data_IF_489860985125
#
_entry.id   IF_489860985125
#
_cell.length_a   1.000
_cell.length_b   1.000
_cell.length_c   1.000
_cell.angle_alpha   90.00
_cell.angle_beta   90.00
_cell.angle_gamma   90.00
#
_symmetry.space_group_name_H-M   'P 1'
#
loop_
_entity.id
_entity.type
_entity.pdbx_description
1 polymer ?
#
# COMPACT_ATOMS: atom_id res chain seq x y z
N UNK A 1 4.41 -0.71 -36.47
CA UNK A 1 4.10 -1.57 -35.53
C UNK A 1 2.81 -1.51 -35.77
N UNK A 2 1.81 -2.59 -35.43
CA UNK A 2 0.52 -2.76 -35.64
C UNK A 2 0.10 -2.79 -33.61
N UNK A 3 -0.96 -2.80 -34.11
CA UNK A 3 -1.45 -2.37 -32.47
C UNK A 3 -1.28 -3.94 -31.65
N UNK A 4 -1.36 -4.85 -32.31
CA UNK A 4 -1.28 -6.79 -31.61
C UNK A 4 0.46 -6.44 -31.71
N UNK A 5 1.21 -6.39 -32.32
CA UNK A 5 2.73 -6.07 -32.15
C UNK A 5 3.16 -5.36 -30.70
N UNK A 6 2.19 -3.95 -30.66
CA UNK A 6 2.73 -3.07 -29.47
C UNK A 6 2.19 -3.65 -28.27
N UNK A 7 0.73 -4.49 -28.30
CA UNK A 7 0.81 -5.52 -27.44
C UNK A 7 1.98 -6.27 -26.70
N UNK A 8 1.84 -6.91 -27.47
CA UNK A 8 2.99 -8.04 -27.74
C UNK A 8 3.99 -8.02 -27.24
N UNK A 9 4.97 -6.48 -27.59
CA UNK A 9 5.86 -5.99 -27.11
C UNK A 9 5.73 -5.96 -25.70
N UNK A 10 4.52 -4.89 -25.32
CA UNK A 10 4.47 -4.68 -24.26
C UNK A 10 3.93 -5.62 -22.84
N UNK A 11 3.73 -6.92 -23.43
CA UNK A 11 3.65 -8.05 -22.71
C UNK A 11 5.12 -8.57 -22.20
N UNK A 12 5.74 -8.78 -23.12
CA UNK A 12 6.91 -9.33 -23.06
C UNK A 12 7.99 -7.87 -22.36
N UNK A 13 7.78 -7.24 -22.55
CA UNK A 13 8.85 -6.12 -21.49
C UNK A 13 7.97 -6.15 -20.25
N UNK A 14 7.05 -5.89 -19.88
CA UNK A 14 6.46 -6.24 -18.65
C UNK A 14 6.78 -7.42 -17.56
N UNK A 15 6.81 -8.62 -18.99
CA UNK A 15 7.18 -10.04 -18.03
C UNK A 15 8.71 -9.93 -17.52
N UNK A 16 9.56 -9.43 -18.51
CA UNK A 16 10.81 -9.07 -18.22
C UNK A 16 11.21 -8.46 -17.47
N UNK A 17 10.85 -6.99 -17.16
CA UNK A 17 10.89 -6.35 -15.84
C UNK A 17 10.03 -6.76 -14.69
N UNK A 18 9.40 -7.25 -14.62
CA UNK A 18 8.66 -8.82 -13.32
C UNK A 18 9.81 -9.47 -13.23
N UNK A 19 10.14 -10.26 -13.99
CA UNK A 19 10.91 -10.81 -13.63
C UNK A 19 12.54 -10.67 -12.93
N UNK A 20 13.40 -9.35 -13.64
CA UNK A 20 14.19 -8.54 -13.04
C UNK A 20 14.14 -8.07 -11.44
N UNK A 21 12.77 -7.89 -11.32
CA UNK A 21 12.59 -7.21 -9.83
C UNK A 21 12.37 -7.96 -9.27
N UNK A 22 11.59 -9.68 -9.29
CA UNK A 22 11.65 -10.58 -8.76
C UNK A 22 13.18 -10.93 -8.15
N UNK A 23 14.17 -11.10 -9.23
CA UNK A 23 15.24 -11.63 -8.64
C UNK A 23 15.40 -10.42 -7.88
N UNK A 24 16.01 -9.08 -8.10
CA UNK A 24 16.21 -7.93 -7.30
C UNK A 24 15.72 -8.34 -6.10
N UNK A 25 14.00 -8.34 -5.76
CA UNK A 25 13.30 -8.70 -4.31
C UNK A 25 14.06 -9.76 -3.78
N UNK A 26 14.10 -11.00 -4.47
CA UNK A 26 15.17 -12.64 -4.08
C UNK A 26 16.32 -12.16 -3.09
N UNK A 27 17.16 -10.95 -3.97
CA UNK A 27 18.81 -10.58 -4.11
C UNK A 27 18.48 -9.84 -2.63
N UNK A 28 17.71 -9.10 -2.33
CA UNK A 28 17.49 -8.14 -0.96
C UNK A 28 17.09 -9.16 0.11
N UNK A 29 16.02 -10.07 -0.28
CA UNK A 29 15.93 -10.98 0.51
C UNK A 29 17.10 -12.03 1.24
N UNK A 30 18.14 -11.94 0.18
CA UNK A 30 19.45 -12.89 0.61
C UNK A 30 20.45 -11.50 0.79
N UNK A 31 20.16 -10.42 1.09
CA UNK A 31 20.80 -9.29 1.64
C UNK A 31 20.81 -9.61 3.49
N UNK A 32 22.16 -9.16 3.72
CA UNK A 32 22.79 -9.16 5.04
C UNK A 32 22.10 -8.08 6.15
N UNK A 33 20.74 -7.32 5.70
CA UNK A 33 20.10 -6.61 6.38
C UNK A 33 18.54 -7.18 6.63
N UNK A 34 18.19 -8.23 5.96
CA UNK A 34 17.44 -9.65 6.09
C UNK A 34 17.71 -10.33 7.30
N UNK A 35 18.91 -10.87 7.11
CA UNK A 35 19.30 -11.95 8.26
C UNK A 35 19.64 -10.63 9.85
N UNK A 36 19.99 -9.08 9.31
CA UNK A 36 20.13 -8.27 10.79
C UNK A 36 18.65 -8.47 11.70
N UNK A 37 17.36 -8.07 11.10
CA UNK A 37 16.26 -7.61 11.04
C UNK A 37 15.74 -9.13 11.47
N UNK A 38 15.90 -10.31 10.63
CA UNK A 38 15.32 -11.62 11.35
C UNK A 38 16.31 -12.26 12.56
N UNK A 39 17.38 -11.62 12.89
CA UNK A 39 18.19 -11.86 14.11
C UNK A 39 17.76 -10.97 14.82
N UNK A 40 17.45 -10.26 14.98
CA UNK A 40 16.69 -8.96 16.55
C UNK A 40 15.74 -9.10 16.87
N UNK A 41 14.44 -9.69 15.33
CA UNK A 41 13.60 -10.27 15.99
C UNK A 41 13.40 -11.44 16.96
N UNK A 42 14.82 -12.71 16.68
CA UNK A 42 14.99 -13.72 16.94
C UNK A 42 15.86 -13.38 18.24
N UNK A 43 16.40 -12.35 18.42
CA UNK A 43 17.13 -11.71 19.97
C UNK A 43 16.12 -11.61 20.66
N UNK A 44 15.38 -10.50 20.32
CA UNK A 44 14.22 -10.39 21.24
C UNK A 44 13.16 -11.39 21.97
N UNK A 45 13.11 -12.11 20.87
CA UNK A 45 12.32 -13.67 21.19
C UNK A 45 13.12 -14.54 22.26
N UNK A 46 14.05 -14.67 22.18
CA UNK A 46 15.26 -15.21 23.13
C UNK A 46 15.37 -14.31 24.41
N UNK A 47 15.42 -12.80 24.26
CA UNK A 47 15.84 -12.35 25.57
C UNK A 47 14.38 -12.92 26.43
N UNK A 48 12.95 -12.59 25.48
CA UNK A 48 11.75 -12.89 26.34
C UNK A 48 11.99 -14.34 27.29
N UNK A 49 12.18 -15.52 26.11
CA UNK A 49 12.68 -16.58 26.50
C UNK A 49 13.67 -16.80 27.93
N UNK A 50 14.51 -16.13 27.81
CA UNK A 50 15.74 -15.91 28.88
C UNK A 50 15.31 -15.27 30.22
N UNK A 51 14.33 -14.68 30.34
CA UNK A 51 13.77 -14.23 31.09
C UNK A 51 12.85 -14.54 31.97
N UNK A 52 12.07 -16.05 31.64
CA UNK A 52 11.47 -16.78 32.46
C UNK A 52 12.55 -17.55 33.48
N UNK A 53 12.02 -17.83 34.36
CA UNK A 53 12.96 -18.40 35.58
C UNK A 53 12.69 -20.18 35.43
N UNK A 54 12.07 -20.54 34.70
CA UNK A 54 12.17 -22.33 34.55
C UNK A 54 11.88 -22.61 33.10
N UNK A 55 12.84 -23.33 32.85
CA UNK A 55 12.54 -24.59 31.83
C UNK A 55 11.34 -24.83 31.01
N UNK A 56 10.67 -25.46 31.56
CA UNK A 56 9.32 -25.80 31.26
C UNK A 56 8.30 -24.19 30.98
N UNK A 57 8.97 -22.69 32.32
CA UNK A 57 7.76 -22.02 31.26
C UNK A 57 8.61 -21.56 29.72
N UNK A 58 9.94 -21.24 30.15
CA UNK A 58 10.43 -21.02 28.65
C UNK A 58 10.00 -21.81 27.51
N UNK A 59 9.85 -23.13 27.48
CA UNK A 59 9.61 -23.53 26.52
C UNK A 59 7.80 -23.38 26.03
N UNK A 60 7.06 -23.52 27.19
CA UNK A 60 5.83 -22.76 27.04
C UNK A 60 5.47 -21.48 26.37
N UNK A 61 6.56 -20.65 26.94
CA UNK A 61 6.58 -19.65 26.08
C UNK A 61 7.03 -19.16 24.62
N UNK A 62 7.94 -19.57 24.10
CA UNK A 62 8.75 -19.85 22.85
C UNK A 62 7.17 -20.61 22.13
N UNK A 63 7.11 -21.71 22.67
CA UNK A 63 6.00 -22.14 22.12
C UNK A 63 4.93 -21.23 21.37
N UNK A 64 4.16 -20.35 22.42
CA UNK A 64 3.05 -19.73 22.50
C UNK A 64 3.20 -18.81 21.47
N UNK A 65 4.61 -17.75 21.61
CA UNK A 65 5.40 -17.24 20.71
C UNK A 65 5.19 -17.46 19.37
N UNK A 66 5.57 -18.70 18.86
CA UNK A 66 6.00 -19.14 18.00
C UNK A 66 4.42 -19.30 16.98
N UNK A 67 3.40 -20.13 17.56
CA UNK A 67 1.86 -20.39 17.54
C UNK A 67 1.32 -19.15 16.96
N UNK A 68 1.60 -17.57 17.84
CA UNK A 68 0.67 -16.54 17.67
C UNK A 68 1.20 -15.85 16.62
N UNK A 69 2.79 -15.66 16.52
CA UNK A 69 3.53 -15.65 14.73
C UNK A 69 2.84 -16.20 13.66
N UNK A 70 2.48 -17.99 13.87
CA UNK A 70 1.91 -18.12 12.58
C UNK A 70 0.80 -18.09 12.17
N UNK A 71 -0.13 -18.03 13.46
CA UNK A 71 -1.59 -17.52 13.29
C UNK A 71 -1.73 -16.20 12.83
N UNK A 72 -1.05 -15.01 12.90
CA UNK A 72 -0.55 -13.84 12.85
C UNK A 72 -0.63 -14.04 11.26
N UNK A 73 0.61 -14.77 11.01
CA UNK A 73 0.60 -14.40 9.25
C UNK A 73 -0.41 -15.33 8.67
N UNK A 74 -1.17 -16.55 8.79
CA UNK A 74 -2.25 -17.29 8.28
C UNK A 74 -3.65 -16.09 8.27
N UNK A 75 -4.02 -15.67 9.27
CA UNK A 75 -4.82 -14.72 9.42
C UNK A 75 -4.52 -13.33 8.07
N UNK A 76 -3.28 -12.88 8.13
CA UNK A 76 -2.85 -11.86 7.38
C UNK A 76 -2.59 -12.08 5.65
N UNK A 77 -2.13 -13.53 5.96
CA UNK A 77 -2.39 -13.98 4.17
C UNK A 77 -3.52 -14.23 3.53
N UNK A 78 -4.88 -14.99 4.72
CA UNK A 78 -6.14 -14.99 4.31
C UNK A 78 -6.45 -13.43 3.47
N UNK A 79 -6.19 -12.33 4.97
CA UNK A 79 -7.01 -10.69 4.63
C UNK A 79 -6.05 -10.26 2.67
N UNK A 80 -5.19 -10.57 2.78
CA UNK A 80 -4.53 -10.07 1.66
C UNK A 80 -5.15 -10.79 -0.04
N UNK A 81 -5.30 -12.36 0.57
CA UNK A 81 -6.44 -12.60 -0.38
C UNK A 81 -7.60 -12.43 -0.90
N UNK A 82 -8.33 -12.15 0.29
CA UNK A 82 -9.65 -11.27 0.44
C UNK A 82 -9.37 -10.17 -0.19
N UNK A 83 -8.51 -9.28 -0.09
CA UNK A 83 -7.99 -8.44 -0.58
C UNK A 83 -8.48 -7.92 -2.16
N UNK A 84 -8.33 -8.92 -2.93
CA UNK A 84 -8.31 -8.89 -4.28
C UNK A 84 -10.31 -9.12 -4.53
N UNK A 85 -10.90 -8.89 -3.70
CA UNK A 85 -12.32 -9.18 -3.65
C UNK A 85 -13.22 -8.40 -3.14
N UNK A 86 -12.43 -7.20 -1.85
CA UNK A 86 -13.34 -5.72 -1.49
C UNK A 86 -13.60 -4.90 -2.49
N UNK A 87 -14.76 -4.31 -2.20
CA UNK A 87 -14.91 -3.07 -3.09
C UNK A 87 -15.51 -1.77 -1.85
N UNK A 88 -15.48 -1.00 -2.26
CA UNK A 88 -15.57 0.43 -2.05
C UNK A 88 -17.11 -0.13 -1.66
N UNK A 89 -17.97 0.34 -0.47
CA UNK A 89 -19.08 0.01 -0.02
C UNK A 89 -20.10 1.81 -0.53
N UNK A 90 -19.37 2.63 -0.56
CA UNK A 90 -19.87 3.50 -0.89
C UNK A 90 -20.14 3.88 -2.85
N UNK A 91 -19.79 3.06 -3.34
CA UNK A 91 -20.51 2.87 -4.98
C UNK A 91 -21.84 2.05 -5.00
N UNK A 92 -22.50 2.41 -5.98
CA UNK A 92 -23.41 1.59 -6.47
C UNK A 92 -23.18 0.59 -6.74
N UNK A 93 -23.87 -0.73 -7.37
CA UNK A 93 -23.66 -2.71 -7.95
C UNK A 93 -22.51 -2.60 -8.74
N UNK A 94 -22.72 -1.58 -9.73
CA UNK A 94 -21.92 -1.78 -10.76
C UNK A 94 -20.63 -1.23 -10.49
N UNK A 95 -20.63 -0.40 -9.72
CA UNK A 95 -19.26 -0.05 -9.89
C UNK A 95 -18.16 -0.46 -8.95
N UNK A 96 -19.09 -1.32 -8.06
CA UNK A 96 -18.21 -2.36 -6.82
C UNK A 96 -17.81 -3.45 -7.69
N UNK A 97 -18.58 -4.16 -8.58
CA UNK A 97 -18.66 -5.49 -9.60
C UNK A 97 -17.11 -4.87 -10.25
N UNK A 98 -17.33 -3.69 -11.06
CA UNK A 98 -16.11 -3.29 -11.95
C UNK A 98 -15.40 -3.45 -11.19
N UNK A 99 -14.94 -2.50 -9.95
CA UNK A 99 -13.86 -2.14 -8.82
C UNK A 99 -13.32 -3.67 -8.59
N UNK A 100 -13.98 -4.56 -8.70
CA UNK A 100 -13.37 -6.25 -8.19
C UNK A 100 -12.64 -6.56 -9.40
N UNK A 101 -13.39 -6.47 -10.92
CA UNK A 101 -13.33 -6.69 -12.13
C UNK A 101 -11.91 -6.31 -12.61
N UNK A 102 -11.79 -4.75 -12.55
CA UNK A 102 -10.34 -4.10 -12.97
C UNK A 102 -9.53 -4.44 -11.76
N UNK A 103 -9.15 -5.47 -10.83
CA UNK A 103 -8.05 -5.69 -10.43
C UNK A 103 -7.19 -6.53 -10.91
N UNK A 104 -8.01 -7.27 -11.87
CA UNK A 104 -7.19 -8.88 -12.89
C UNK A 104 -7.12 -8.18 -14.37
N UNK A 105 -8.15 -7.11 -14.34
CA UNK A 105 -7.82 -6.65 -16.22
C UNK A 105 -7.23 -5.37 -16.15
N UNK A 106 -8.11 -4.13 -15.69
CA UNK A 106 -7.43 -2.82 -15.96
C UNK A 106 -6.45 -2.43 -14.82
N UNK A 107 -6.44 -3.23 -13.81
CA UNK A 107 -5.18 -2.41 -12.57
C UNK A 107 -4.69 -3.67 -12.09
N UNK A 108 -4.80 -4.91 -13.45
CA UNK A 108 -3.82 -6.15 -13.57
C UNK A 108 -2.56 -6.15 -12.78
N UNK A 109 -1.51 -5.49 -13.82
CA UNK A 109 -0.15 -5.63 -13.62
C UNK A 109 0.27 -4.95 -12.15
N UNK A 110 -0.44 -4.01 -11.71
CA UNK A 110 0.24 -3.13 -10.47
C UNK A 110 -0.26 -3.85 -9.66
N UNK A 111 -1.39 -4.35 -9.60
CA UNK A 111 -2.78 -5.20 -7.75
C UNK A 111 -1.83 -6.42 -7.86
N UNK A 112 -1.72 -7.30 -9.10
CA UNK A 112 -0.35 -8.81 -8.75
C UNK A 112 0.61 -8.47 -8.16
N UNK A 113 1.28 -7.06 -8.99
CA UNK A 113 2.53 -6.91 -8.32
C UNK A 113 2.49 -6.31 -6.12
N UNK A 114 1.46 -5.52 -6.03
CA UNK A 114 1.06 -5.46 -5.24
C UNK A 114 0.77 -6.70 -3.87
N UNK A 115 -0.45 -7.64 -4.36
CA UNK A 115 -0.36 -8.67 -3.80
C UNK A 115 0.59 -9.27 -3.33
N UNK A 116 1.63 -9.82 -4.93
CA UNK A 116 2.75 -10.64 -4.33
C UNK A 116 3.61 -10.05 -3.28
N UNK A 117 3.85 -8.88 -3.31
CA UNK A 117 4.83 -7.80 -2.38
C UNK A 117 4.13 -8.54 -1.04
N UNK A 118 2.61 -8.10 -0.97
CA UNK A 118 2.48 -7.92 0.33
C UNK A 118 2.53 -9.71 0.87
N UNK A 119 2.23 -10.85 0.19
CA UNK A 119 2.07 -11.88 0.34
C UNK A 119 3.89 -12.50 0.98
N UNK A 120 4.74 -12.10 0.06
CA UNK A 120 6.63 -12.06 0.56
C UNK A 120 6.66 -11.60 1.46
N UNK A 121 6.05 -10.21 2.27
CA UNK A 121 5.97 -9.18 2.54
C UNK A 121 5.63 -10.05 4.36
N UNK A 122 4.63 -10.78 3.79
CA UNK A 122 3.62 -11.29 5.32
C UNK A 122 4.24 -12.73 5.98
N UNK A 123 4.72 -13.31 4.84
CA UNK A 123 5.39 -14.43 4.71
C UNK A 123 6.80 -14.72 5.96
N UNK A 124 7.78 -13.55 5.56
CA UNK A 124 8.68 -13.13 6.22
C UNK A 124 8.62 -12.56 7.49
N UNK A 125 7.15 -12.28 7.68
CA UNK A 125 6.75 -11.74 8.87
C UNK A 125 6.77 -10.86 9.00
N UNK A 126 6.95 -9.76 8.39
CA UNK A 126 6.92 -8.24 8.42
C UNK A 126 6.13 -7.28 8.63
N UNK A 127 4.44 -8.09 7.92
CA UNK A 127 3.15 -7.49 8.29
C UNK A 127 2.85 -7.95 9.49
N UNK A 128 2.27 -6.58 10.27
CA UNK A 128 1.77 -6.42 11.65
C UNK A 128 0.33 -6.46 11.53
N UNK A 129 0.09 -5.95 10.25
CA UNK A 129 -1.77 -5.43 9.96
C UNK A 129 -2.42 -6.23 8.84
N UNK A 130 -3.27 -6.50 8.19
CA UNK A 130 -4.20 -6.09 7.23
C UNK A 130 -5.83 -5.31 7.53
N UNK A 131 -5.86 -4.57 7.23
CA UNK A 131 -7.04 -4.11 6.90
C UNK A 131 -7.35 -3.10 5.65
N UNK A 132 -8.81 -3.51 5.16
CA UNK A 132 -9.75 -2.83 4.35
C UNK A 132 -10.48 -1.28 4.44
N UNK A 133 -10.24 -0.50 3.69
CA UNK A 133 -11.08 0.53 3.31
C UNK A 133 -11.34 1.04 1.72
N UNK A 134 -12.70 1.58 2.15
CA UNK A 134 -12.93 2.43 0.44
C UNK A 134 -12.26 1.44 -0.37
N UNK A 135 -11.91 0.02 -0.76
CA UNK A 135 -11.89 -0.96 -1.95
C UNK A 135 -10.29 -0.94 -1.64
N UNK A 136 -9.79 -0.49 -0.73
CA UNK A 136 -7.87 -0.60 -0.67
C UNK A 136 -7.60 -1.88 0.51
N UNK A 137 -6.61 -2.66 -0.09
CA UNK A 137 -6.03 -3.21 1.02
C UNK A 137 -4.76 -2.84 1.61
N UNK A 138 -4.90 -2.28 3.25
CA UNK A 138 -3.94 -1.92 3.80
C UNK A 138 -3.11 -2.76 4.50
N UNK A 139 -1.46 -2.73 4.44
CA UNK A 139 -0.48 -3.30 5.27
C UNK A 139 -0.02 -2.34 6.28
N UNK A 140 0.19 -2.45 7.02
CA UNK A 140 0.77 -1.83 8.10
C UNK A 140 2.22 -3.03 8.62
N UNK A 141 3.39 -2.47 8.85
CA UNK A 141 4.53 -3.50 9.15
C UNK A 141 5.52 -2.96 9.03
N UNK A 142 6.35 -3.64 9.04
CA UNK A 142 8.08 -3.15 9.21
C UNK A 142 9.31 -3.21 7.99
N UNK A 143 8.36 -2.70 7.12
CA UNK A 143 8.99 -2.97 5.62
C UNK A 143 9.36 -1.69 4.92
N UNK A 144 9.18 -0.39 5.67
CA UNK A 144 9.53 0.73 4.90
C UNK A 144 9.86 2.02 6.41
N UNK A 145 11.15 2.59 6.00
CA UNK A 145 11.37 3.39 7.10
C UNK A 145 10.03 4.25 7.66
N UNK A 146 9.94 5.03 8.74
CA UNK A 146 8.93 5.18 9.43
C UNK A 146 8.11 6.75 8.45
N UNK A 147 6.62 6.72 8.58
CA UNK A 147 6.22 7.51 7.68
C UNK A 147 6.83 7.41 5.83
N UNK A 148 7.18 5.75 6.10
CA UNK A 148 7.25 5.88 4.83
C UNK A 148 5.81 4.41 4.01
N UNK A 149 4.93 4.83 3.28
CA UNK A 149 4.31 3.97 2.37
C UNK A 149 4.59 3.90 0.98
N UNK A 150 4.09 2.70 0.23
CA UNK A 150 3.66 2.70 -1.32
C UNK A 150 2.32 1.93 -1.70
N UNK A 151 2.01 2.91 -2.75
CA UNK A 151 0.64 1.63 -3.34
C UNK A 151 0.90 1.17 -4.47
N UNK A 152 0.55 -0.08 -5.08
CA UNK A 152 0.83 -0.54 -5.90
C UNK A 152 -0.97 -1.59 -6.22
N UNK A 153 -1.59 -1.14 -7.69
CA UNK A 153 -3.18 -1.24 -7.75
C UNK A 153 -3.70 -1.27 -6.30
N UNK A 154 -4.40 -2.11 -5.90
CA UNK A 154 -5.37 -1.78 -4.84
C UNK A 154 -4.96 -2.06 -3.31
N UNK A 155 -3.08 -2.23 -3.22
CA UNK A 155 -2.34 -2.48 -2.03
C UNK A 155 -2.02 -1.22 -1.78
N UNK A 156 -1.75 -1.42 -0.61
CA UNK A 156 -1.06 0.38 0.41
C UNK A 156 -0.92 -0.63 1.60
N UNK A 157 1.09 -0.73 1.52
CA UNK A 157 1.91 -0.85 2.11
C UNK A 157 2.81 0.34 2.90
N UNK A 158 2.79 -0.17 4.00
CA UNK A 158 3.66 1.20 4.81
C UNK A 158 4.37 0.83 6.15
N UNK A 159 4.60 1.62 6.65
CA UNK A 159 5.24 1.51 7.74
C UNK A 159 4.40 1.21 8.94
N UNK A 160 4.80 1.00 10.18
CA UNK A 160 3.91 0.93 11.49
C UNK A 160 2.24 1.76 11.79
N UNK A 161 3.05 3.08 11.69
CA UNK A 161 2.25 4.09 11.76
C UNK A 161 0.81 4.30 10.60
N UNK A 162 1.13 3.27 9.54
CA UNK A 162 0.04 3.23 8.57
C UNK A 162 -0.98 2.83 9.24
N UNK A 163 -2.46 3.04 9.09
CA UNK A 163 -3.69 2.88 9.49
C UNK A 163 -4.60 2.94 8.39
N UNK A 164 -5.85 2.04 7.95
CA UNK A 164 -6.81 2.36 7.23
C UNK A 164 -7.85 3.78 7.53
N UNK A 165 -7.42 4.25 7.75
CA UNK A 165 -8.12 5.70 8.44
C UNK A 165 -7.78 7.06 7.50
N UNK A 166 -9.04 7.54 7.49
CA UNK A 166 -9.07 8.04 6.46
C UNK A 166 -8.82 9.68 6.86
N UNK A 167 -8.54 9.61 8.17
CA UNK A 167 -7.90 11.01 9.10
C UNK A 167 -6.50 11.06 9.41
N UNK A 168 -5.70 10.25 8.42
CA UNK A 168 -4.44 9.80 9.40
C UNK A 168 -3.95 10.08 7.71
N UNK A 169 -2.89 11.05 7.85
CA UNK A 169 -2.15 11.93 6.70
C UNK A 169 -1.78 10.80 5.33
N UNK A 170 -0.81 9.80 6.13
CA UNK A 170 -0.08 9.25 5.15
C UNK A 170 -1.25 8.19 4.47
N UNK A 171 -2.20 8.00 5.25
CA UNK A 171 -3.30 7.03 4.24
C UNK A 171 -4.18 7.79 3.44
N UNK A 172 -4.42 9.26 3.93
CA UNK A 172 -4.93 9.91 2.46
C UNK A 172 -4.00 10.35 1.70
N UNK A 173 -2.81 10.31 1.57
CA UNK A 173 -2.03 10.66 0.43
C UNK A 173 -2.16 8.99 -0.50
N UNK A 174 -2.00 7.67 0.35
CA UNK A 174 -1.81 6.62 -0.48
C UNK A 174 -2.93 6.33 -1.18
N UNK A 175 -3.93 6.63 -0.21
CA UNK A 175 -5.21 6.42 -1.15
C UNK A 175 -5.48 6.96 -2.80
N UNK A 176 -4.64 8.63 -2.42
CA UNK A 176 -5.04 9.54 -3.75
C UNK A 176 -3.85 8.67 -4.97
N UNK A 177 -2.71 7.67 -4.57
CA UNK A 177 -2.36 6.81 -5.41
C UNK A 177 -3.44 5.81 -5.67
N UNK A 178 -4.41 5.13 -5.20
CA UNK A 178 -5.08 4.44 -5.36
C UNK A 178 -5.76 4.73 -6.38
N UNK A 179 -6.42 5.98 -6.05
CA UNK A 179 -7.32 6.73 -7.09
C UNK A 179 -6.35 6.40 -8.40
N UNK A 180 -5.29 7.08 -8.16
CA UNK A 180 -4.50 7.37 -9.66
C UNK A 180 -4.47 5.51 -10.16
N UNK A 181 -4.12 4.28 -9.44
CA UNK A 181 -4.36 2.76 -10.17
C UNK A 181 -5.94 2.58 -10.60
N UNK A 182 -6.53 3.22 -10.46
CA UNK A 182 -8.31 2.93 -10.63
C UNK A 182 -8.14 3.86 -12.03
N UNK A 183 -7.76 5.01 -12.03
CA UNK A 183 -8.22 5.68 -13.08
C UNK A 183 -6.58 5.61 -14.19
N UNK A 184 -5.32 5.38 -13.91
CA UNK A 184 -4.87 4.92 -15.10
C UNK A 184 -4.53 3.40 -15.69
N UNK A 185 -5.07 2.62 -15.17
CA UNK A 185 -5.20 1.28 -15.40
C UNK A 185 -3.48 0.76 -15.18
N UNK A 186 -3.24 -0.25 -16.73
CA UNK A 186 -2.08 -0.65 -16.59
C UNK A 186 -0.87 0.32 -16.73
N UNK A 187 -1.07 1.60 -17.13
CA UNK A 187 -0.09 2.22 -17.23
C UNK A 187 0.17 3.30 -15.79
N UNK A 188 -0.17 2.90 -14.79
CA UNK A 188 -0.11 3.75 -13.67
C UNK A 188 1.54 3.30 -13.19
N UNK A 189 1.85 1.64 -13.08
CA UNK A 189 3.09 1.88 -13.07
C UNK A 189 4.60 3.03 -13.78
N UNK A 190 4.03 2.91 -14.81
CA UNK A 190 4.94 4.47 -15.87
C UNK A 190 4.78 5.50 -15.10
N UNK A 191 3.95 6.11 -15.37
CA UNK A 191 2.88 7.49 -15.34
C UNK A 191 2.56 7.97 -14.15
N UNK A 192 2.76 7.27 -12.70
CA UNK A 192 2.55 7.29 -11.11
C UNK A 192 4.07 6.26 -10.61
N UNK A 193 4.13 5.36 -10.18
CA UNK A 193 4.49 4.38 -9.70
C UNK A 193 5.73 4.53 -9.86
N UNK A 194 6.72 4.35 -10.91
CA UNK A 194 8.19 5.01 -11.50
C UNK A 194 8.40 6.19 -11.03
N UNK A 195 7.51 7.47 -11.64
CA UNK A 195 8.05 8.55 -11.23
C UNK A 195 8.09 9.16 -10.00
N UNK A 196 7.06 8.46 -8.90
CA UNK A 196 7.20 8.49 -7.55
C UNK A 196 8.28 8.29 -6.77
N UNK A 197 8.44 7.12 -7.22
CA UNK A 197 9.87 6.08 -6.29
C UNK A 197 10.88 7.08 -6.86
N UNK A 198 11.51 7.81 -8.22
CA UNK A 198 12.18 8.19 -8.65
C UNK A 198 12.34 9.60 -7.68
N UNK A 199 11.54 10.37 -7.63
CA UNK A 199 11.06 11.39 -6.85
C UNK A 199 11.27 11.24 -5.22
N UNK A 200 11.01 10.46 -4.59
CA UNK A 200 10.94 10.38 -3.41
C UNK A 200 12.53 9.64 -3.14
N UNK A 201 13.52 9.26 -4.12
CA UNK A 201 14.76 8.47 -4.00
C UNK A 201 15.53 10.28 -4.30
N UNK A 202 15.53 10.93 -5.00
CA UNK A 202 16.04 12.10 -5.04
C UNK A 202 15.98 13.01 -4.97
N UNK A 203 14.66 13.54 -4.82
CA UNK A 203 14.12 14.68 -3.69
C UNK A 203 14.19 14.91 -2.44
N UNK A 204 14.19 16.10 -2.18
CA UNK A 204 13.66 15.93 -0.53
C UNK A 204 12.54 16.04 -0.49
N UNK A 205 12.00 15.67 1.03
CA UNK A 205 10.21 15.69 1.18
C UNK A 205 9.47 16.44 0.27
N UNK A 206 10.16 17.89 0.33
CA UNK A 206 9.49 19.35 0.36
C UNK A 206 9.04 19.15 -1.13
N UNK A 207 10.47 18.99 -2.02
CA UNK A 207 10.33 18.60 -3.59
C UNK A 207 9.31 17.64 -4.16
N UNK A 208 9.58 16.67 -3.84
CA UNK A 208 8.74 15.07 -3.62
C UNK A 208 7.06 15.53 -3.61
N UNK A 209 6.60 16.52 -2.69
CA UNK A 209 5.14 16.60 -2.71
C UNK A 209 4.52 17.31 -3.88
N UNK A 210 5.81 18.48 -4.46
CA UNK A 210 5.80 19.45 -5.33
C UNK A 210 5.36 18.71 -6.64
N UNK A 211 5.81 17.05 -6.67
CA UNK A 211 5.80 17.10 -8.35
C UNK A 211 4.57 16.93 -9.29
N UNK A 212 4.26 16.67 -10.20
CA UNK A 212 2.88 16.87 -10.64
C UNK A 212 1.61 15.41 -10.08
N UNK A 213 2.44 14.12 -10.16
CA UNK A 213 2.23 13.07 -9.44
C UNK A 213 1.74 13.15 -7.91
N UNK A 214 2.68 13.54 -7.25
CA UNK A 214 2.08 13.61 -5.88
C UNK A 214 1.16 14.03 -5.75
N UNK A 215 0.91 15.79 -6.55
CA UNK A 215 0.11 16.53 -6.93
C UNK A 215 -1.70 15.97 -7.20
N UNK A 216 -1.39 15.59 -7.52
CA UNK A 216 -2.54 14.34 -8.31
C UNK A 216 -2.83 13.70 -7.56
N UNK A 217 -2.03 13.30 -6.88
CA UNK A 217 -2.16 12.02 -5.71
C UNK A 217 -3.49 12.70 -4.60
N UNK A 218 -2.79 13.89 -3.75
CA UNK A 218 -3.56 14.52 -3.14
C UNK A 218 -5.08 15.08 -3.32
N UNK A 219 -4.74 15.79 -4.56
CA UNK A 219 -6.17 15.81 -5.25
C UNK A 219 -7.06 14.69 -5.40
N UNK A 220 -6.71 13.55 -5.48
CA UNK A 220 -7.55 12.46 -5.56
C UNK A 220 -8.02 12.10 -4.29
N UNK A 221 -7.21 11.91 -3.63
CA UNK A 221 -7.86 11.54 -1.98
C UNK A 221 -8.49 12.25 -1.52
N UNK A 222 -7.91 13.75 -1.51
CA UNK A 222 -9.07 14.91 -1.27
C UNK A 222 -10.53 15.72 -1.87
N UNK A 223 -10.60 14.58 -3.13
CA UNK A 223 -11.85 14.68 -3.44
C UNK A 223 -12.49 13.75 -3.11
N UNK A 224 -11.59 12.75 -3.00
CA UNK A 224 -12.66 11.61 -2.27
C UNK A 224 -13.25 10.94 -1.21
N UNK A 225 -12.43 11.80 0.01
CA UNK A 225 -12.87 11.83 0.99
C UNK A 225 -13.48 12.76 1.39
N UNK A 226 -13.11 13.88 0.55
CA UNK A 226 -14.29 15.24 1.22
C UNK A 226 -15.82 15.15 1.15
N UNK A 227 -16.02 14.24 -0.49
CA UNK A 227 -16.91 13.96 -0.98
C UNK A 227 -17.90 12.73 0.12
N UNK A 228 -17.18 12.30 0.73
CA UNK A 228 -17.58 11.49 1.39
C UNK A 228 -17.89 12.21 3.01
N UNK A 229 -17.27 12.83 3.60
CA UNK A 229 -17.33 13.47 4.86
C UNK A 229 -17.13 14.91 4.89
N UNK A 230 -17.63 15.57 3.86
CA UNK A 230 -17.77 17.01 3.76
C UNK A 230 -16.61 18.07 5.00
N UNK A 231 -17.44 19.10 5.43
CA UNK A 231 -16.35 19.77 6.73
C UNK A 231 -15.70 18.76 7.86
N UNK A 232 -16.34 17.90 7.85
CA UNK A 232 -15.90 16.51 8.92
C UNK A 232 -14.52 16.01 8.32
N UNK A 233 -13.80 16.24 7.41
CA UNK A 233 -13.14 15.48 6.81
C UNK A 233 -11.53 16.37 7.82
N UNK A 234 -10.99 15.63 8.36
CA UNK A 234 -9.65 15.87 8.76
C UNK A 234 -8.49 15.46 7.62
N UNK A 235 -8.32 16.30 6.48
CA UNK A 235 -7.17 16.66 5.80
C UNK A 235 -5.91 17.14 6.50
N UNK A 236 -4.97 16.38 6.58
CA UNK A 236 -3.56 17.07 6.63
C UNK A 236 -3.05 17.77 5.49
N UNK A 237 -3.35 19.07 5.87
CA UNK A 237 -2.90 20.54 4.71
C UNK A 237 -1.16 20.15 4.97
N UNK A 238 -0.79 19.92 6.19
CA UNK A 238 0.93 20.38 6.47
C UNK A 238 1.53 19.07 5.18
N UNK A 239 1.23 17.83 5.57
CA UNK A 239 1.40 16.70 4.99
C UNK A 239 1.31 16.47 3.33
N UNK A 240 0.02 16.39 3.31
CA UNK A 240 -0.78 16.28 2.19
C UNK A 240 -0.89 17.49 1.45
N UNK A 241 -0.27 18.61 1.31
CA UNK A 241 -0.43 20.19 0.47
C UNK A 241 -0.69 19.96 -0.73
N UNK A 242 -1.92 20.79 -1.18
CA UNK A 242 -2.74 20.86 -2.50
C UNK A 242 -2.72 22.07 -2.32
N UNK A 243 -1.30 23.05 -3.86
CA UNK A 243 -1.16 23.71 -4.22
C UNK A 243 -2.06 25.02 -4.64
N UNK A 244 -3.32 24.57 -5.34
CA UNK A 244 -4.67 24.81 -6.33
C UNK A 244 -5.55 24.90 -5.28
N UNK A 245 -5.41 26.41 -4.36
CA UNK A 245 -6.67 26.64 -3.87
C UNK A 245 -7.88 26.72 -4.03
N UNK A 246 -7.73 27.56 -5.84
CA UNK A 246 -9.34 27.68 -6.54
C UNK A 246 -9.83 26.07 -6.49
N UNK A 247 -9.03 25.16 -7.51
CA UNK A 247 -9.41 23.60 -7.44
C UNK A 247 -9.99 23.13 -5.78
N UNK A 248 -9.59 23.44 -4.91
CA UNK A 248 -9.93 23.25 -3.86
C UNK A 248 -11.12 23.87 -3.26
N UNK A 249 -11.34 24.96 -3.25
CA UNK A 249 -12.83 25.48 -3.45
C UNK A 249 -14.28 24.98 -3.83
N UNK A 250 -13.89 25.01 -5.41
CA UNK A 250 -14.34 24.15 -6.10
C UNK A 250 -15.08 22.96 -5.69
N UNK A 251 -13.94 22.00 -5.02
CA UNK A 251 -14.51 20.54 -4.62
C UNK A 251 -15.48 21.12 -3.65
N UNK A 252 -14.87 22.02 -2.80
CA UNK A 252 -15.62 22.27 -1.43
C UNK A 252 -17.11 22.44 -1.95
N UNK A 253 -17.41 23.56 -3.17
CA UNK A 253 -18.71 24.21 -3.17
C UNK A 253 -19.23 22.98 -4.14
N UNK A 254 -18.65 22.02 -4.81
CA UNK A 254 -19.36 20.85 -5.45
C UNK A 254 -19.99 20.20 -4.22
N UNK A 255 -19.25 19.49 -3.11
CA UNK A 255 -19.90 18.36 -2.60
C UNK A 255 -20.39 18.95 -1.38
N UNK A 256 -20.35 20.75 -0.76
CA UNK A 256 -20.79 21.08 0.42
C UNK A 256 -22.23 20.65 0.61
N UNK A 257 -23.49 20.30 1.53
CA UNK A 257 -24.51 20.27 1.20
C UNK A 257 -24.93 21.74 0.96
N UNK A 258 -26.44 21.95 0.32
CA UNK A 258 -26.77 23.20 -0.24
C UNK A 258 -27.52 23.93 1.10
N UNK A 259 -27.08 25.11 1.70
CA UNK A 259 -27.38 25.46 3.01
C UNK A 259 -28.72 25.76 2.87
#
# INVERSE_FOLDING_TARGET
MGEDEFIQFQMKYNAELLRLRIENALKLLDSKQHTAAFNQHTQSSRNAVNSSSSIPGRIITHGANVFKTSWRIGVNQAKIYGGLFVSDPNKNFGGRVWEVVSRFVWQGPQTMLGSSFATVSNLVGQVDKVDYWGGATVLSGNFWGQGGAVTLGSYITGSCDLSADPNKSLFQHEYGHYRQSQKQGPLYIFVVGIPSLYSAKVNNSVDHNKTRVEQNANKRGYEYLYRLYGDRLRWDHLHNQIFDEDWMKMIQNKYSPAP
#
